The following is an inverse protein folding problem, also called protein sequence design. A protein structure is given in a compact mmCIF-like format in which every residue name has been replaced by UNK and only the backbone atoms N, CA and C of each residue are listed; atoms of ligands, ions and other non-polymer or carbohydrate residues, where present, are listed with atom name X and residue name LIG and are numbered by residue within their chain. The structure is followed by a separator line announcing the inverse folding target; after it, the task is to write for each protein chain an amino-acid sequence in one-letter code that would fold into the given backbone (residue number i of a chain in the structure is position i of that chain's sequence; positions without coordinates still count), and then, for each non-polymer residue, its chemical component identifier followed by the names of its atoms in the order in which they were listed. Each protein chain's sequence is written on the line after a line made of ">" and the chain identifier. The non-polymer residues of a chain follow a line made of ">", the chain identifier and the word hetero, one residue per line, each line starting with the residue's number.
data_IF_696837281379
#
_entry.id   IF_696837281379
#
_cell.length_a   1.000
_cell.length_b   1.000
_cell.length_c   1.000
_cell.angle_alpha   90.00
_cell.angle_beta   90.00
_cell.angle_gamma   90.00
#
_symmetry.space_group_name_H-M   'P 1'
#
loop_
_entity.id
_entity.type
_entity.pdbx_description
1 polymer ?
#
# COMPACT_ATOMS: atom_id res chain seq x y z
N UNK A 1 -12.20 -16.99 -10.91
CA UNK A 1 -12.17 -16.14 -9.78
C UNK A 1 -11.79 -14.98 -11.45
N UNK A 2 -13.03 -14.13 -11.80
CA UNK A 2 -12.86 -12.86 -12.87
C UNK A 2 -12.10 -11.51 -11.93
N UNK A 3 -11.06 -11.28 -12.42
CA UNK A 3 -10.49 -10.09 -12.06
C UNK A 3 -11.35 -9.04 -12.01
N UNK A 4 -11.96 -8.30 -11.19
CA UNK A 4 -12.69 -6.56 -11.09
C UNK A 4 -11.37 -5.77 -11.80
N UNK A 5 -12.23 -5.04 -12.94
CA UNK A 5 -11.66 -3.89 -12.73
C UNK A 5 -12.13 -2.86 -12.10
N UNK A 6 -11.46 -2.27 -11.61
CA UNK A 6 -11.38 -1.09 -10.59
C UNK A 6 -11.11 -0.05 -10.51
N UNK A 7 -12.47 -0.28 -11.53
CA UNK A 7 -13.25 1.56 -12.00
C UNK A 7 -14.34 2.19 -11.21
N UNK A 8 -13.92 2.80 -9.75
CA UNK A 8 -15.03 3.39 -8.72
C UNK A 8 -14.68 3.27 -7.52
N UNK A 9 -13.61 2.74 -7.43
CA UNK A 9 -12.87 2.63 -5.37
C UNK A 9 -11.48 3.89 -5.41
N UNK A 10 -11.64 4.62 -6.50
CA UNK A 10 -10.29 5.78 -6.26
C UNK A 10 -10.90 6.52 -7.30
N UNK A 11 -10.69 8.14 -6.41
CA UNK A 11 -10.83 9.36 -7.43
C UNK A 11 -9.45 9.96 -7.47
N UNK A 12 -9.32 11.22 -8.09
CA UNK A 12 -8.14 11.69 -8.83
C UNK A 12 -8.90 13.73 -9.00
N UNK A 13 -8.31 14.29 -8.19
CA UNK A 13 -8.59 15.38 -8.22
C UNK A 13 -7.18 16.11 -8.31
N UNK A 14 -6.95 17.29 -9.56
CA UNK A 14 -5.58 18.46 -9.70
C UNK A 14 -5.72 19.04 -7.83
N UNK A 15 -4.65 19.23 -7.90
CA UNK A 15 -4.18 19.77 -6.73
C UNK A 15 -4.66 21.59 -6.84
N UNK A 16 -5.53 21.73 -5.77
CA UNK A 16 -6.01 23.09 -6.21
C UNK A 16 -4.68 24.26 -5.65
N UNK A 17 -3.44 23.84 -4.96
CA UNK A 17 -2.37 24.43 -4.62
C UNK A 17 -1.24 24.16 -5.54
N UNK A 18 -1.56 23.11 -6.61
CA UNK A 18 -0.08 23.28 -7.27
C UNK A 18 -0.72 21.94 -9.02
N UNK A 19 -1.05 22.61 -10.00
CA UNK A 19 -2.02 22.43 -10.75
C UNK A 19 -1.40 21.00 -11.66
N UNK A 20 -0.02 21.07 -11.07
CA UNK A 20 0.44 20.10 -11.89
C UNK A 20 0.66 18.25 -11.06
N UNK A 21 0.35 18.58 -10.07
CA UNK A 21 0.10 17.32 -9.01
C UNK A 21 -1.75 16.90 -9.17
N UNK A 22 -1.79 15.57 -9.31
CA UNK A 22 -3.08 15.00 -8.84
C UNK A 22 -3.08 13.96 -8.02
N UNK A 23 -3.72 14.67 -6.67
CA UNK A 23 -4.30 13.77 -5.17
C UNK A 23 -5.30 13.01 -5.82
N UNK A 24 -4.85 11.74 -5.03
CA UNK A 24 -5.79 10.28 -5.71
C UNK A 24 -6.29 9.72 -3.84
N UNK A 25 -7.28 9.74 -4.01
CA UNK A 25 -7.90 9.60 -3.06
C UNK A 25 -8.94 8.24 -3.31
N UNK A 26 -9.64 7.70 -2.07
CA UNK A 26 -10.86 6.52 -1.89
C UNK A 26 -11.57 7.38 -2.07
N UNK A 27 -12.90 6.78 -2.97
CA UNK A 27 -13.80 7.00 -3.02
C UNK A 27 -14.44 6.45 -1.69
N UNK A 28 -16.00 6.86 -1.36
CA UNK A 28 -16.85 6.17 -0.56
C UNK A 28 -16.92 4.90 -0.59
N UNK A 29 -17.72 4.50 -1.74
CA UNK A 29 -17.32 2.60 -2.02
C UNK A 29 -16.34 2.55 -1.87
N UNK A 30 -14.95 2.67 -2.26
CA UNK A 30 -13.50 2.25 -2.20
C UNK A 30 -13.40 1.84 -0.71
N UNK A 31 -13.77 2.87 0.46
CA UNK A 31 -13.01 2.74 1.82
C UNK A 31 -13.42 1.99 2.78
N UNK A 32 -14.66 0.92 2.15
CA UNK A 32 -14.52 -0.14 2.93
C UNK A 32 -13.84 -1.22 2.44
N UNK A 33 -13.34 -1.55 0.89
CA UNK A 33 -12.09 -2.23 0.76
C UNK A 33 -11.09 -2.26 1.32
N UNK A 34 -10.28 -0.98 1.50
CA UNK A 34 -9.59 -0.47 2.63
C UNK A 34 -9.72 -1.30 4.03
N UNK A 35 -10.74 -1.23 4.54
CA UNK A 35 -11.11 -1.58 6.09
C UNK A 35 -11.30 -2.99 6.05
N UNK A 36 -11.25 -3.93 5.22
CA UNK A 36 -11.32 -5.48 4.96
C UNK A 36 -10.08 -5.53 4.90
N UNK A 37 -9.12 -4.91 4.12
CA UNK A 37 -7.89 -5.21 4.15
C UNK A 37 -6.37 -4.91 5.22
N UNK A 38 -7.17 -4.25 5.77
CA UNK A 38 -6.46 -4.16 7.05
C UNK A 38 -6.53 -4.86 7.83
N UNK A 39 -7.30 -6.51 7.84
CA UNK A 39 -7.14 -7.41 9.20
C UNK A 39 -6.55 -8.51 8.30
N UNK A 40 -6.06 -8.47 6.94
CA UNK A 40 -5.56 -9.28 6.13
C UNK A 40 -3.72 -8.97 6.32
N UNK A 41 -3.18 -10.36 7.21
CA UNK A 41 -1.91 -10.06 6.61
C UNK A 41 -1.11 -11.45 6.13
N UNK A 42 -0.23 -11.65 5.41
CA UNK A 42 0.47 -13.07 4.43
C UNK A 42 1.46 -13.45 5.28
N UNK A 43 1.52 -13.52 6.90
CA UNK A 43 2.69 -13.69 7.47
C UNK A 43 2.79 -15.42 7.58
N UNK A 44 1.29 -16.18 7.73
CA UNK A 44 1.69 -18.14 7.91
C UNK A 44 1.75 -17.59 6.80
N UNK A 45 1.05 -17.47 5.56
CA UNK A 45 1.32 -17.75 4.30
C UNK A 45 2.61 -18.02 3.92
N UNK A 46 4.00 -17.20 4.43
CA UNK A 46 5.30 -17.32 3.95
C UNK A 46 5.96 -18.43 4.58
N UNK A 47 5.06 -19.39 5.50
CA UNK A 47 5.25 -20.62 6.35
C UNK A 47 6.82 -20.19 6.98
N UNK A 48 7.13 -18.94 7.09
CA UNK A 48 7.89 -18.44 7.86
C UNK A 48 7.35 -18.39 9.44
N UNK A 49 8.48 -18.91 10.48
CA UNK A 49 8.10 -18.54 12.23
C UNK A 49 8.02 -16.70 11.78
N UNK A 50 7.12 -16.39 12.83
CA UNK A 50 6.72 -15.08 13.25
C UNK A 50 7.88 -13.80 13.37
N UNK A 51 8.74 -14.89 14.35
CA UNK A 51 10.03 -13.75 15.20
C UNK A 51 11.17 -13.40 13.87
N UNK A 52 11.02 -14.60 12.70
CA UNK A 52 12.07 -14.82 11.91
C UNK A 52 11.59 -13.82 10.58
N UNK A 53 10.10 -13.92 10.03
CA UNK A 53 9.57 -13.03 9.66
C UNK A 53 10.08 -11.47 9.75
N UNK A 54 9.56 -10.97 11.24
CA UNK A 54 9.86 -9.97 11.53
C UNK A 54 11.24 -9.70 11.44
N UNK A 55 12.20 -10.37 11.74
CA UNK A 55 13.53 -10.21 11.22
C UNK A 55 13.91 -9.39 10.18
N UNK A 56 13.59 -10.51 9.10
CA UNK A 56 13.64 -10.07 7.41
C UNK A 56 13.07 -8.84 7.16
N UNK A 57 11.57 -8.67 7.77
CA UNK A 57 10.98 -7.62 7.41
C UNK A 57 11.49 -6.20 7.07
N UNK A 58 12.34 -6.12 8.58
CA UNK A 58 13.13 -5.55 9.08
C UNK A 58 14.23 -4.87 8.89
N UNK A 59 14.72 -5.99 8.16
CA UNK A 59 16.58 -5.88 7.20
C UNK A 59 15.96 -5.15 5.69
N UNK A 60 15.06 -5.44 5.64
CA UNK A 60 14.41 -5.30 3.98
C UNK A 60 13.57 -3.85 4.25
N UNK A 61 12.53 -3.32 5.31
CA UNK A 61 12.32 -1.54 5.41
C UNK A 61 13.79 -0.75 5.69
N UNK A 62 14.54 -1.67 6.23
CA UNK A 62 15.92 -0.76 6.79
C UNK A 62 16.44 -0.50 5.13
N UNK A 63 17.23 -1.66 4.30
CA UNK A 63 17.66 -1.30 3.15
C UNK A 63 16.81 -0.52 1.79
N UNK A 64 15.90 -0.62 1.70
CA UNK A 64 14.59 0.36 0.86
C UNK A 64 14.71 1.69 1.43
N UNK A 65 14.96 1.98 2.97
CA UNK A 65 15.15 3.36 3.43
C UNK A 65 16.10 3.98 3.10
N UNK A 66 17.20 3.19 3.31
CA UNK A 66 18.39 3.67 2.49
C UNK A 66 18.89 4.25 1.06
N UNK A 67 18.38 2.87 0.41
CA UNK A 67 17.93 3.28 -1.10
C UNK A 67 17.60 4.50 -1.43
N UNK A 68 15.92 5.08 -0.96
CA UNK A 68 15.13 5.92 -1.13
C UNK A 68 15.78 7.14 -0.70
N UNK A 69 16.76 7.24 0.25
CA UNK A 69 17.94 8.63 0.72
C UNK A 69 18.90 8.50 0.18
N UNK A 70 19.46 7.63 -0.86
CA UNK A 70 20.23 7.55 -1.67
C UNK A 70 20.04 7.93 -3.17
N UNK A 71 18.81 8.07 -3.82
CA UNK A 71 18.14 8.35 -4.61
C UNK A 71 17.56 9.69 -4.99
N UNK A 72 16.96 10.20 -3.69
CA UNK A 72 16.69 11.54 -3.60
C UNK A 72 17.10 12.51 -2.80
#
# INVERSE_FOLDING_TARGET
>A
MSAARHAGVKERQRDPEEERQVRVSFTKGGRPLRERGLKMDLVEATGVAPDDFAKVQKAIVTLRNNLIASVF
#
